data_IF_705366969535
#
_entry.id   IF_705366969535
#
_cell.length_a   1.000
_cell.length_b   1.000
_cell.length_c   1.000
_cell.angle_alpha   90.00
_cell.angle_beta   90.00
_cell.angle_gamma   90.00
#
_symmetry.space_group_name_H-M   'P 1'
#
loop_
_entity.id
_entity.type
_entity.pdbx_description
1 polymer ?
#
# COMPACT_ATOMS: atom_id res chain seq x y z
N UNK A 1 -5.49 -28.73 2.48
CA UNK A 1 -4.82 -29.55 3.25
C UNK A 1 -3.53 -29.50 2.95
N UNK A 2 -2.10 -28.93 3.54
CA UNK A 2 -0.86 -29.32 3.06
C UNK A 2 -0.14 -30.59 4.02
N UNK A 3 0.75 -31.57 3.36
CA UNK A 3 1.72 -32.19 4.36
C UNK A 3 3.00 -32.41 4.09
N UNK A 4 3.18 -32.27 5.24
CA UNK A 4 5.03 -32.76 5.71
C UNK A 4 5.73 -31.40 5.74
N UNK A 5 5.32 -29.87 6.01
CA UNK A 5 6.08 -28.81 6.03
C UNK A 5 7.44 -29.32 6.82
N UNK A 6 8.46 -29.00 6.05
CA UNK A 6 9.67 -28.99 6.91
C UNK A 6 10.87 -27.63 6.74
N UNK A 7 10.31 -26.77 6.51
CA UNK A 7 10.87 -25.35 6.56
C UNK A 7 11.04 -24.82 7.82
N UNK A 8 12.22 -24.36 7.83
CA UNK A 8 12.95 -23.78 9.44
C UNK A 8 13.08 -24.89 10.27
N UNK A 9 12.73 -24.40 11.66
CA UNK A 9 11.69 -25.34 12.57
C UNK A 9 10.70 -26.09 12.28
N UNK A 10 9.85 -26.47 11.41
CA UNK A 10 8.79 -27.54 11.47
C UNK A 10 9.36 -28.89 10.86
N UNK A 11 8.71 -29.25 11.63
CA UNK A 11 9.63 -30.55 11.34
C UNK A 11 8.28 -31.80 10.68
N UNK A 12 8.14 -31.87 9.71
CA UNK A 12 7.16 -33.03 9.12
C UNK A 12 5.50 -32.39 9.25
N UNK A 13 5.26 -31.22 9.43
CA UNK A 13 4.09 -30.49 10.01
C UNK A 13 3.28 -30.97 9.10
N UNK A 14 1.58 -31.23 9.31
CA UNK A 14 0.64 -31.28 8.16
C UNK A 14 -0.50 -30.46 9.07
N UNK A 15 -1.16 -29.77 8.20
CA UNK A 15 -2.19 -28.48 8.48
C UNK A 15 -3.03 -28.59 7.54
N UNK A 16 -4.25 -28.86 7.78
CA UNK A 16 -5.38 -28.64 7.09
C UNK A 16 -6.40 -27.65 7.53
N UNK A 17 -7.14 -26.80 6.42
CA UNK A 17 -7.93 -25.72 6.90
C UNK A 17 -9.32 -25.91 6.31
N UNK A 18 -10.38 -25.63 6.61
CA UNK A 18 -11.36 -26.10 6.28
C UNK A 18 -12.24 -25.04 5.18
N UNK A 19 -12.46 -25.24 4.08
CA UNK A 19 -13.23 -23.93 3.36
C UNK A 19 -14.33 -23.32 3.73
N UNK A 20 -14.42 -22.06 3.48
CA UNK A 20 -15.50 -21.49 3.86
C UNK A 20 -15.69 -20.83 5.56
N UNK A 21 -14.73 -21.11 5.88
CA UNK A 21 -14.36 -21.08 8.09
C UNK A 21 -13.21 -19.25 8.28
N UNK A 22 -13.63 -19.21 9.10
CA UNK A 22 -12.65 -18.12 9.77
C UNK A 22 -11.62 -19.06 10.52
N UNK A 23 -10.08 -18.95 9.68
CA UNK A 23 -9.52 -19.68 10.36
C UNK A 23 -8.22 -18.79 11.07
N UNK A 24 -8.01 -18.97 12.49
CA UNK A 24 -7.32 -17.83 12.98
C UNK A 24 -6.01 -19.06 14.03
N UNK A 25 -4.95 -18.75 13.35
CA UNK A 25 -3.30 -19.46 13.28
C UNK A 25 -2.77 -18.75 14.33
N UNK A 26 -2.57 -19.14 16.03
CA UNK A 26 -1.82 -18.41 17.05
C UNK A 26 -0.80 -19.30 17.73
N UNK A 27 -0.08 -19.04 18.89
CA UNK A 27 1.22 -19.25 19.21
C UNK A 27 2.41 -18.35 19.69
N UNK A 28 3.35 -18.92 20.11
CA UNK A 28 4.47 -17.93 20.66
C UNK A 28 5.33 -17.79 19.58
N UNK A 29 6.07 -16.09 19.55
CA UNK A 29 6.82 -16.00 18.47
C UNK A 29 7.96 -17.05 18.53
N UNK A 30 7.96 -17.32 17.18
CA UNK A 30 9.28 -18.08 16.97
C UNK A 30 8.43 -19.72 16.51
N UNK A 31 7.23 -20.45 17.01
CA UNK A 31 6.77 -21.10 16.89
C UNK A 31 6.85 -22.06 15.17
N UNK A 32 7.09 -21.07 14.29
CA UNK A 32 6.85 -21.53 13.01
C UNK A 32 5.63 -21.07 12.25
N UNK A 33 4.50 -20.47 12.81
CA UNK A 33 3.07 -19.67 12.55
C UNK A 33 3.84 -19.28 10.39
N UNK A 34 4.85 -18.24 10.32
CA UNK A 34 4.42 -17.94 9.73
C UNK A 34 5.83 -18.57 8.38
N UNK A 35 6.19 -19.59 8.90
CA UNK A 35 6.59 -20.09 7.72
C UNK A 35 5.89 -21.02 7.63
N UNK A 36 4.94 -21.81 8.24
CA UNK A 36 4.31 -22.53 7.53
C UNK A 36 3.23 -21.94 6.89
N UNK A 37 2.08 -20.65 6.92
CA UNK A 37 1.24 -20.21 6.55
C UNK A 37 1.58 -19.24 5.62
N UNK A 38 2.87 -18.33 5.27
CA UNK A 38 2.86 -17.72 4.75
C UNK A 38 4.43 -18.45 3.76
N UNK A 39 5.43 -18.91 4.02
CA UNK A 39 6.40 -19.37 3.57
C UNK A 39 6.44 -20.60 2.71
N UNK A 40 5.21 -21.62 3.46
CA UNK A 40 5.12 -22.90 2.39
C UNK A 40 3.85 -22.66 1.96
N UNK A 41 2.34 -22.25 2.56
CA UNK A 41 1.18 -22.63 2.48
C UNK A 41 0.73 -21.37 0.90
N UNK A 42 1.03 -19.72 1.51
CA UNK A 42 0.87 -19.10 0.71
C UNK A 42 1.79 -19.42 -0.60
N UNK A 43 2.98 -19.37 -0.44
CA UNK A 43 3.91 -19.79 -1.46
C UNK A 43 3.97 -20.58 -2.66
N UNK A 44 2.92 -21.67 -1.99
CA UNK A 44 2.91 -22.96 -2.74
C UNK A 44 1.52 -23.06 -3.30
N UNK A 45 0.38 -22.37 -2.69
CA UNK A 45 -0.95 -22.04 -3.44
C UNK A 45 -0.46 -20.59 -4.37
N UNK A 46 0.01 -19.43 -4.22
CA UNK A 46 0.75 -18.45 -5.28
C UNK A 46 1.22 -19.10 -6.63
N UNK A 47 1.92 -19.98 -6.33
CA UNK A 47 2.53 -20.99 -7.46
C UNK A 47 2.07 -21.43 -8.40
N UNK A 48 0.80 -22.42 -7.56
CA UNK A 48 -0.08 -23.13 -8.40
C UNK A 48 -1.32 -22.20 -8.92
N UNK A 49 -2.02 -21.45 -8.55
CA UNK A 49 -2.62 -20.82 -8.91
C UNK A 49 -2.59 -18.95 -9.56
N UNK A 50 -1.21 -19.04 -9.58
CA UNK A 50 -1.14 -17.49 -10.16
C UNK A 50 0.09 -17.72 -11.52
N UNK A 51 0.75 -18.88 -11.26
CA UNK A 51 1.95 -18.94 -12.11
C UNK A 51 3.29 -17.86 -12.01
N UNK A 52 2.68 -17.05 -11.18
CA UNK A 52 3.98 -15.56 -11.06
C UNK A 52 4.53 -15.42 -9.70
N UNK A 53 5.02 -16.90 -8.84
CA UNK A 53 5.30 -16.75 -7.71
C UNK A 53 7.00 -16.10 -7.70
N UNK A 54 7.31 -15.21 -7.04
CA UNK A 54 8.42 -14.56 -6.85
C UNK A 54 9.42 -15.24 -5.68
N UNK A 55 9.49 -16.14 -5.55
CA UNK A 55 9.72 -16.90 -4.42
C UNK A 55 9.19 -18.07 -4.51
N UNK A 56 9.74 -19.30 -3.89
CA UNK A 56 9.86 -20.68 -4.00
C UNK A 56 9.35 -21.32 -2.65
N UNK A 57 8.14 -21.79 -2.56
CA UNK A 57 7.99 -22.60 -1.09
C UNK A 57 9.05 -23.16 -0.58
N UNK A 58 8.95 -22.96 1.01
CA UNK A 58 9.80 -24.12 1.75
C UNK A 58 9.55 -25.08 1.82
N UNK A 59 10.02 -25.89 2.18
CA UNK A 59 10.22 -27.83 1.30
C UNK A 59 8.70 -28.20 2.05
N UNK A 60 7.94 -28.89 1.34
CA UNK A 60 6.92 -29.70 1.53
C UNK A 60 6.61 -31.27 1.01
N UNK A 61 6.16 -31.94 1.67
CA UNK A 61 5.53 -33.02 0.87
C UNK A 61 5.03 -33.09 -0.27
N UNK A 62 3.58 -32.11 -0.21
CA UNK A 62 2.56 -32.29 -1.36
C UNK A 62 1.09 -31.70 -0.57
N UNK A 63 -0.05 -31.16 -1.32
CA UNK A 63 -0.62 -30.24 -0.90
C UNK A 63 -2.00 -30.83 -1.27
N UNK A 64 -3.34 -30.52 -0.96
CA UNK A 64 -4.72 -31.62 -1.46
C UNK A 64 -5.65 -30.21 -1.27
N UNK A 65 -6.90 -30.36 -2.09
CA UNK A 65 -7.61 -29.25 -2.05
C UNK A 65 -7.83 -27.35 -2.73
N UNK A 66 -6.84 -27.81 -3.69
CA UNK A 66 -6.52 -26.52 -4.07
C UNK A 66 -7.48 -25.90 -4.87
N UNK A 67 -7.97 -26.87 -6.12
CA UNK A 67 -8.65 -27.45 -6.71
C UNK A 67 -10.32 -26.64 -5.94
N UNK A 68 -10.70 -26.69 -4.78
CA UNK A 68 -11.22 -25.54 -4.60
C UNK A 68 -11.12 -23.69 -4.35
N UNK A 69 -9.99 -23.17 -4.79
CA UNK A 69 -9.70 -22.26 -4.35
C UNK A 69 -9.42 -21.45 -5.77
N UNK A 70 -9.80 -20.30 -5.83
CA UNK A 70 -10.55 -19.92 -6.96
C UNK A 70 -8.84 -18.64 -7.01
N UNK A 71 -8.76 -17.95 -5.96
CA UNK A 71 -8.03 -16.90 -5.59
C UNK A 71 -7.12 -17.14 -3.84
N UNK A 72 -6.23 -16.48 -4.05
CA UNK A 72 -5.53 -16.09 -2.67
C UNK A 72 -4.86 -14.67 -2.97
N UNK A 73 -5.30 -14.48 -1.78
CA UNK A 73 -5.10 -12.46 -1.38
C UNK A 73 -4.03 -12.84 -0.31
N UNK A 74 -3.02 -11.88 -0.22
CA UNK A 74 -2.05 -11.53 1.19
C UNK A 74 -2.32 -10.29 1.15
N UNK A 75 -2.90 -9.68 2.45
CA UNK A 75 -2.91 -8.95 3.55
C UNK A 75 -1.90 -8.32 4.88
N UNK A 76 -0.85 -7.66 4.06
CA UNK A 76 0.20 -7.62 5.21
C UNK A 76 -0.26 -5.84 5.83
N UNK A 77 0.60 -6.03 7.16
CA UNK A 77 0.19 -4.39 7.64
C UNK A 77 1.81 -3.56 7.25
N UNK A 78 2.48 -4.03 6.00
CA UNK A 78 3.18 -2.69 5.21
C UNK A 78 2.48 -2.16 5.37
N UNK A 79 3.86 -0.51 5.12
CA UNK A 79 2.93 1.16 5.29
C UNK A 79 3.12 0.61 3.25
N UNK A 80 1.64 1.64 3.06
CA UNK A 80 1.34 1.92 1.35
C UNK A 80 2.98 3.00 1.05
N UNK A 81 3.94 2.14 0.28
CA UNK A 81 5.03 2.85 -0.17
C UNK A 81 6.13 3.46 0.97
N UNK A 82 7.01 3.83 0.80
CA UNK A 82 8.21 4.24 1.79
C UNK A 82 7.84 6.16 1.68
N UNK A 83 7.94 6.74 1.00
CA UNK A 83 7.40 8.31 1.10
C UNK A 83 6.34 8.78 1.49
N UNK A 84 6.74 10.36 2.07
CA UNK A 84 5.72 10.86 2.24
C UNK A 84 4.50 11.53 1.37
N UNK A 85 4.83 11.19 -0.55
CA UNK A 85 4.01 11.01 -1.11
C UNK A 85 2.83 9.82 -1.21
N UNK A 86 3.32 8.83 -0.82
CA UNK A 86 2.37 7.44 -0.40
C UNK A 86 1.09 7.52 0.21
N UNK A 87 0.29 7.63 -0.61
CA UNK A 87 -0.83 7.55 0.36
C UNK A 87 -2.57 6.79 0.30
N UNK A 88 -3.28 6.26 0.57
CA UNK A 88 -4.02 5.40 0.30
C UNK A 88 -5.18 5.65 -1.13
N UNK A 89 -5.28 6.96 -1.36
CA UNK A 89 -6.08 7.63 -2.57
C UNK A 89 -5.37 7.00 -3.43
N UNK A 90 -3.71 7.69 -3.84
CA UNK A 90 -2.93 7.51 -4.72
C UNK A 90 -2.73 6.05 -5.16
N UNK A 91 -2.73 5.05 -4.09
CA UNK A 91 -2.33 3.68 -4.38
C UNK A 91 -3.63 3.03 -4.97
N UNK A 92 -4.88 3.47 -4.68
CA UNK A 92 -6.03 2.98 -5.10
C UNK A 92 -6.54 3.59 -6.08
N UNK A 93 -5.76 4.68 -6.59
CA UNK A 93 -6.22 5.18 -8.19
C UNK A 93 -6.92 6.24 -7.65
N UNK A 94 -7.57 5.92 -7.04
CA UNK A 94 -8.71 7.23 -6.59
C UNK A 94 -8.40 8.62 -6.59
N UNK A 95 -7.25 9.23 -6.58
CA UNK A 95 -6.82 10.43 -6.88
C UNK A 95 -7.11 10.90 -7.77
N UNK A 96 -6.68 10.14 -9.38
CA UNK A 96 -7.24 10.40 -10.51
C UNK A 96 -8.21 10.65 -10.64
N UNK A 97 -9.68 10.50 -10.31
CA UNK A 97 -11.06 10.90 -10.47
C UNK A 97 -10.85 11.97 -9.52
N UNK A 98 -10.53 12.16 -9.04
CA UNK A 98 -10.22 13.73 -7.83
C UNK A 98 -10.09 14.65 -8.91
N UNK A 99 -8.68 14.64 -9.05
CA UNK A 99 -8.32 15.81 -10.01
C UNK A 99 -8.99 16.10 -11.23
N UNK A 100 -9.11 14.89 -11.61
CA UNK A 100 -9.80 15.21 -13.10
C UNK A 100 -11.32 15.99 -12.98
N UNK A 101 -12.18 15.66 -11.79
CA UNK A 101 -12.58 16.43 -10.86
C UNK A 101 -12.80 18.00 -10.66
N UNK A 102 -11.69 18.20 -9.72
CA UNK A 102 -11.28 19.56 -9.54
C UNK A 102 -10.90 20.41 -11.14
N UNK A 103 -10.29 19.67 -12.38
CA UNK A 103 -10.26 20.00 -13.19
C UNK A 103 -11.39 20.62 -14.09
N UNK A 104 -12.09 20.22 -13.83
CA UNK A 104 -13.29 20.22 -14.17
C UNK A 104 -14.64 21.61 -14.03
N UNK A 105 -14.19 21.91 -12.65
CA UNK A 105 -14.80 23.00 -12.01
C UNK A 105 -14.54 24.37 -13.33
N UNK A 106 -15.44 25.56 -13.11
CA UNK A 106 -15.30 26.66 -14.04
C UNK A 106 -14.63 27.43 -13.65
N UNK A 107 -14.16 27.35 -11.96
CA UNK A 107 -12.71 28.19 -12.17
C UNK A 107 -11.73 27.97 -12.43
N UNK A 108 -11.50 26.53 -12.70
CA UNK A 108 -10.65 25.88 -12.97
C UNK A 108 -10.09 26.20 -14.13
N UNK A 109 -11.38 26.20 -15.25
CA UNK A 109 -11.37 25.99 -16.60
C UNK A 109 -11.09 27.59 -16.89
N UNK A 110 -11.31 28.47 -16.06
CA UNK A 110 -11.51 30.02 -16.60
C UNK A 110 -10.00 30.14 -16.33
N UNK A 111 -9.45 29.82 -15.46
CA UNK A 111 -7.72 29.61 -14.94
C UNK A 111 -6.64 28.91 -15.93
N UNK A 112 -7.55 27.92 -16.86
CA UNK A 112 -6.70 27.22 -17.85
C UNK A 112 -5.97 26.11 -17.26
N UNK A 113 -6.36 25.70 -15.69
CA UNK A 113 -5.91 24.73 -15.19
C UNK A 113 -5.90 22.91 -15.45
N UNK A 114 -5.44 22.39 -15.78
CA UNK A 114 -4.93 21.35 -16.08
C UNK A 114 -5.20 20.42 -14.99
N UNK A 115 -5.25 18.88 -14.75
CA UNK A 115 -4.97 17.58 -14.03
C UNK A 115 -3.45 17.71 -13.30
N UNK A 116 -2.19 17.96 -13.99
CA UNK A 116 -1.26 17.99 -13.19
C UNK A 116 -1.35 18.98 -12.17
N UNK A 117 -2.10 20.34 -12.59
CA UNK A 117 -2.19 21.35 -11.44
C UNK A 117 -2.80 20.74 -9.73
N UNK A 118 -3.63 19.51 -9.96
CA UNK A 118 -4.24 19.01 -8.81
C UNK A 118 -3.37 18.06 -8.22
N UNK A 119 -2.33 17.93 -8.62
CA UNK A 119 -1.06 16.65 -8.11
C UNK A 119 -0.15 17.49 -7.44
N UNK A 120 0.58 17.09 -6.39
CA UNK A 120 1.21 17.46 -5.37
C UNK A 120 2.44 16.65 -6.00
N UNK A 121 2.62 15.72 -7.23
CA UNK A 121 3.77 15.30 -7.55
C UNK A 121 4.63 15.94 -8.92
N UNK A 122 4.16 16.61 -9.38
CA UNK A 122 4.19 17.20 -10.45
C UNK A 122 4.47 19.18 -9.76
N UNK A 123 5.00 19.93 -10.63
CA UNK A 123 5.62 21.27 -10.49
C UNK A 123 4.34 21.95 -10.84
N UNK A 124 3.90 23.17 -10.42
CA UNK A 124 3.00 24.01 -11.29
C UNK A 124 2.07 24.25 -10.07
N UNK A 125 1.25 22.75 -9.28
CA UNK A 125 0.36 23.14 -8.50
C UNK A 125 0.65 22.64 -7.04
N UNK A 126 1.93 22.03 -6.87
CA UNK A 126 2.78 21.60 -5.57
C UNK A 126 2.83 23.43 -4.44
N UNK A 127 3.46 22.99 -3.36
CA UNK A 127 4.13 23.35 -2.26
C UNK A 127 5.88 22.90 -3.10
N UNK A 128 6.12 24.33 -3.47
CA UNK A 128 7.73 24.29 -4.01
C UNK A 128 8.97 24.11 -3.20
N UNK A 129 8.26 24.87 -1.77
CA UNK A 129 9.25 24.65 -0.48
C UNK A 129 9.50 23.28 0.01
N UNK A 130 8.43 22.25 0.23
CA UNK A 130 8.31 20.88 0.57
C UNK A 130 8.03 19.90 -0.68
N UNK A 131 8.29 20.36 -2.40
CA UNK A 131 8.28 19.71 -3.07
C UNK A 131 6.88 18.85 -3.26
N UNK A 132 5.96 19.14 -2.32
CA UNK A 132 4.98 18.48 -2.36
C UNK A 132 4.34 17.19 -1.25
N UNK A 133 5.63 17.30 -0.72
CA UNK A 133 5.87 16.39 0.40
C UNK A 133 4.95 16.30 1.96
N UNK A 134 4.75 17.67 1.83
CA UNK A 134 4.08 18.44 2.88
C UNK A 134 5.04 18.41 3.92
N UNK A 135 5.97 17.95 4.04
CA UNK A 135 7.16 18.28 5.67
C UNK A 135 8.55 17.99 4.61
N UNK A 136 9.40 18.69 6.09
CA UNK A 136 10.74 19.34 5.26
C UNK A 136 11.08 17.64 6.15
N UNK A 137 12.11 16.71 5.30
CA UNK A 137 13.01 15.91 6.21
C UNK A 137 14.32 16.27 6.01
N UNK A 138 14.77 15.70 7.34
CA UNK A 138 16.47 16.31 8.10
C UNK A 138 17.04 14.70 7.62
N UNK A 139 17.87 14.39 6.72
CA UNK A 139 18.44 12.99 7.13
C UNK A 139 19.80 13.27 8.10
N UNK A 140 19.42 11.95 9.20
CA UNK A 140 20.59 12.74 10.31
C UNK A 140 21.53 11.01 9.36
N UNK A 141 22.58 11.34 9.48
CA UNK A 141 23.14 9.75 9.04
C UNK A 141 23.57 8.76 10.56
N UNK A 142 23.41 8.96 11.58
CA UNK A 142 23.25 7.93 12.60
C UNK A 142 22.15 7.62 13.17
N UNK A 143 21.04 8.49 13.03
CA UNK A 143 19.78 8.80 13.91
C UNK A 143 18.51 8.90 12.55
N UNK A 144 17.28 8.38 12.98
CA UNK A 144 16.24 8.28 12.38
C UNK A 144 15.98 9.89 11.89
N UNK A 145 15.46 9.70 10.78
CA UNK A 145 15.25 11.02 9.86
C UNK A 145 14.04 11.65 10.79
N UNK A 146 14.24 12.75 10.44
CA UNK A 146 13.53 14.03 11.64
C UNK A 146 12.18 14.37 10.18
N UNK A 147 11.59 14.49 10.18
CA UNK A 147 9.89 14.95 9.57
C UNK A 147 9.51 16.25 10.16
N UNK A 148 9.61 17.32 9.96
CA UNK A 148 9.20 18.65 10.20
C UNK A 148 7.79 19.00 9.26
N UNK A 149 6.65 19.50 9.83
CA UNK A 149 5.52 20.22 8.67
C UNK A 149 6.12 21.46 8.30
N UNK A 150 6.09 21.43 6.68
CA UNK A 150 6.48 22.49 6.31
C UNK A 150 5.72 23.36 6.42
N UNK A 151 6.68 24.77 6.32
CA UNK A 151 5.90 26.23 7.09
C UNK A 151 5.38 26.85 5.89
N UNK A 152 5.79 26.65 4.87
CA UNK A 152 4.54 27.35 3.58
C UNK A 152 3.35 26.65 3.71
N UNK A 153 3.37 25.43 3.08
CA UNK A 153 1.87 24.75 2.99
C UNK A 153 1.14 24.04 4.26
N UNK A 154 1.71 24.45 5.27
CA UNK A 154 1.22 23.66 6.47
C UNK A 154 0.66 22.33 6.36
N UNK A 155 1.40 21.24 5.96
CA UNK A 155 1.02 19.83 5.47
C UNK A 155 -0.12 19.71 4.32
N UNK A 156 -0.21 20.91 3.44
CA UNK A 156 -1.53 21.14 3.06
C UNK A 156 -1.27 20.47 1.14
N UNK A 157 0.25 20.38 0.80
CA UNK A 157 1.10 20.56 0.02
C UNK A 157 1.05 20.82 -1.15
N UNK A 158 -0.02 21.93 -1.38
CA UNK A 158 -0.74 22.72 -2.85
C UNK A 158 0.25 23.94 -2.27
N UNK A 159 0.23 24.97 -3.36
CA UNK A 159 0.45 26.20 -3.58
C UNK A 159 -0.82 26.59 -2.60
N UNK A 160 -0.87 27.98 -2.69
CA UNK A 160 -2.28 28.91 -2.40
C UNK A 160 -3.54 29.12 -3.56
N UNK A 161 -2.62 29.04 -4.58
CA UNK A 161 -3.72 29.38 -5.85
C UNK A 161 -4.01 28.05 -6.16
N UNK A 162 -3.28 26.73 -6.20
CA UNK A 162 -3.90 25.64 -6.08
C UNK A 162 -5.39 25.16 -5.18
N UNK A 163 -5.06 25.93 -4.00
CA UNK A 163 -6.21 25.60 -2.52
C UNK A 163 -7.55 26.81 -3.07
N UNK A 164 -6.96 27.07 -3.67
CA UNK A 164 -8.27 28.67 -3.84
C UNK A 164 -9.32 27.88 -4.94
N UNK A 165 -8.82 26.83 -5.17
CA UNK A 165 -10.20 25.90 -6.43
C UNK A 165 -10.91 25.18 -5.17
N UNK A 166 -12.31 25.65 -4.84
CA UNK A 166 -12.96 24.76 -4.10
C UNK A 166 -14.21 23.98 -4.66
N UNK A 167 -14.75 22.80 -4.21
CA UNK A 167 -15.78 22.18 -4.36
C UNK A 167 -16.89 21.99 -3.45
N UNK A 168 -17.67 22.97 -2.91
CA UNK A 168 -18.78 22.86 -1.75
C UNK A 168 -18.02 23.26 -0.96
N UNK A 169 -16.90 24.17 -0.63
CA UNK A 169 -16.45 24.70 0.12
C UNK A 169 -14.92 24.08 0.59
N UNK A 170 -14.70 22.98 -0.08
CA UNK A 170 -13.60 22.01 0.24
C UNK A 170 -12.50 22.78 -1.18
N UNK A 171 -11.37 22.48 -0.44
CA UNK A 171 -10.21 22.52 -1.71
C UNK A 171 -9.86 20.98 -1.34
N UNK A 172 -8.81 20.65 -2.54
CA UNK A 172 -8.04 19.48 -3.03
C UNK A 172 -7.65 19.12 -1.94
N UNK A 173 -7.06 19.61 -0.86
CA UNK A 173 -6.14 19.13 0.09
C UNK A 173 -7.60 18.73 1.54
N UNK A 174 -8.20 19.19 1.29
CA UNK A 174 -9.39 18.60 2.62
C UNK A 174 -10.16 17.71 2.35
N UNK A 175 -10.15 16.82 0.84
CA UNK A 175 -10.21 15.46 0.24
C UNK A 175 -9.43 14.40 0.61
#
# INVERSE_FOLDING_TARGET
EINGASGNNLNNVNLKIPTGTFTCVTGVSGSGKSTLILQTLFHALNLTLNNKARKAPKSFKGYKGVELIDKIIDIDQSPIGRTPRSNPATYTGAFGPIRDWFTSLPESKTRGYKPGRFSFNVKGGRCEACEGDGVITYEMHFLPDVYIQCDECKGTRYNRETLEIKFKGKSIADV
#
